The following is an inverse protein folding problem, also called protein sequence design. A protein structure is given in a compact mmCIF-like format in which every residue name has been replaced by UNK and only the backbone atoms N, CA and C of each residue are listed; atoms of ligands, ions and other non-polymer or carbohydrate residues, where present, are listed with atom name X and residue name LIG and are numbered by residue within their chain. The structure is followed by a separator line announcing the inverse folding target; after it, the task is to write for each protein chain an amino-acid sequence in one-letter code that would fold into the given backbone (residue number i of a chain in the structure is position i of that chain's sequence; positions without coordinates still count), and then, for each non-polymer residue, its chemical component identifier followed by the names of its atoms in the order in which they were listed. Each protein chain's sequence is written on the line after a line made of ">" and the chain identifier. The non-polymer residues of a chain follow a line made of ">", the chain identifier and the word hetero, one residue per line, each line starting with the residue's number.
data_IF_119608038227
#
_entry.id   IF_119608038227
#
_cell.length_a   1.000
_cell.length_b   1.000
_cell.length_c   1.000
_cell.angle_alpha   90.00
_cell.angle_beta   90.00
_cell.angle_gamma   90.00
#
_symmetry.space_group_name_H-M   'P 1'
#
loop_
_entity.id
_entity.type
_entity.pdbx_description
1 polymer ?
#
# COMPACT_ATOMS: atom_id res chain seq x y z
N UNK A 1 -21.62 -1.68 18.71
CA UNK A 1 -22.21 -2.13 17.47
C UNK A 1 -20.72 -3.31 17.02
N UNK A 2 -21.35 -4.07 16.08
CA UNK A 2 -20.31 -5.22 15.79
C UNK A 2 -20.84 -6.90 16.12
N UNK A 3 -21.97 -6.87 16.75
CA UNK A 3 -22.19 -8.57 17.06
C UNK A 3 -23.52 -8.79 16.19
N UNK A 4 -22.71 -9.72 15.10
CA UNK A 4 -24.03 -10.34 13.87
C UNK A 4 -25.30 -10.26 14.69
N UNK A 5 -25.88 -10.64 16.04
CA UNK A 5 -27.28 -11.03 16.15
C UNK A 5 -27.73 -9.78 16.72
N UNK A 6 -27.18 -8.67 16.83
CA UNK A 6 -27.89 -7.46 17.92
C UNK A 6 -27.88 -6.14 17.13
N UNK A 7 -27.43 -6.00 16.32
CA UNK A 7 -27.33 -4.71 14.97
C UNK A 7 -28.00 -5.37 13.19
N UNK A 8 -28.58 -4.38 13.38
CA UNK A 8 -29.06 -4.46 11.92
C UNK A 8 -28.51 -4.77 10.69
N UNK A 9 -27.06 -4.55 10.99
CA UNK A 9 -26.13 -4.23 9.78
C UNK A 9 -25.13 -5.62 9.75
N UNK A 10 -24.98 -6.08 11.19
CA UNK A 10 -24.81 -7.72 11.27
C UNK A 10 -25.88 -9.03 10.54
N UNK A 11 -27.00 -8.34 11.24
CA UNK A 11 -27.95 -9.36 10.36
C UNK A 11 -27.97 -9.12 8.81
N UNK A 12 -28.18 -8.19 8.15
CA UNK A 12 -27.70 -8.14 6.36
C UNK A 12 -26.61 -8.72 6.12
N UNK A 13 -25.69 -7.94 6.66
CA UNK A 13 -24.06 -8.81 6.53
C UNK A 13 -24.44 -10.78 6.85
N UNK A 14 -25.18 -11.40 7.63
CA UNK A 14 -25.20 -12.20 7.93
C UNK A 14 -26.15 -13.26 6.55
N UNK A 15 -27.24 -12.47 6.44
CA UNK A 15 -28.27 -12.84 4.87
C UNK A 15 -27.52 -12.99 4.29
N UNK A 16 -26.41 -11.85 3.45
CA UNK A 16 -25.70 -12.23 2.70
C UNK A 16 -24.61 -13.19 3.04
N UNK A 17 -24.05 -13.95 4.02
CA UNK A 17 -23.25 -15.10 4.16
C UNK A 17 -24.08 -16.35 3.90
N UNK A 18 -25.58 -15.37 4.04
CA UNK A 18 -26.42 -17.04 4.35
C UNK A 18 -26.58 -17.21 2.94
N UNK A 19 -26.63 -16.50 2.19
CA UNK A 19 -26.77 -16.77 0.66
C UNK A 19 -25.72 -17.37 -0.48
N UNK A 20 -24.97 -17.77 0.54
CA UNK A 20 -23.83 -18.46 0.11
C UNK A 20 -22.54 -17.99 -0.78
N UNK A 21 -22.93 -16.61 -0.78
CA UNK A 21 -21.70 -15.84 -1.76
C UNK A 21 -20.31 -16.12 -1.34
N UNK A 22 -19.81 -15.81 -0.18
CA UNK A 22 -19.03 -16.17 0.64
C UNK A 22 -18.84 -16.66 1.63
N UNK A 23 -17.98 -17.01 2.19
CA UNK A 23 -17.79 -17.77 3.98
C UNK A 23 -17.20 -16.98 4.49
N UNK A 24 -16.98 -16.78 6.15
CA UNK A 24 -15.95 -16.21 6.87
C UNK A 24 -15.26 -17.23 7.49
N UNK A 25 -13.91 -16.57 7.45
CA UNK A 25 -13.28 -17.46 8.33
C UNK A 25 -12.28 -16.16 9.28
N UNK A 26 -12.56 -16.84 10.69
CA UNK A 26 -12.06 -16.26 11.75
C UNK A 26 -11.50 -17.53 13.08
N UNK A 27 -11.13 -16.20 13.98
CA UNK A 27 -10.50 -17.00 14.99
C UNK A 27 -11.83 -16.66 16.17
N UNK A 28 -11.68 -16.98 17.46
CA UNK A 28 -12.16 -16.94 18.70
C UNK A 28 -11.86 -15.47 19.42
N UNK A 29 -10.90 -14.62 18.79
CA UNK A 29 -10.50 -13.40 19.42
C UNK A 29 -11.58 -11.87 19.36
N UNK A 30 -11.32 -11.14 20.40
CA UNK A 30 -12.25 -9.82 19.71
C UNK A 30 -10.52 -9.09 18.63
N UNK A 31 -11.30 -8.36 17.65
CA UNK A 31 -10.38 -7.30 16.98
C UNK A 31 -10.20 -6.19 17.27
N UNK A 32 -11.12 -5.32 18.45
CA UNK A 32 -11.26 -4.06 18.63
C UNK A 32 -11.44 -4.39 20.37
N UNK A 33 -10.59 -3.34 20.88
CA UNK A 33 -10.39 -3.12 22.00
C UNK A 33 -10.35 -1.83 22.29
N UNK A 34 -11.00 -0.98 22.67
CA UNK A 34 -10.90 0.19 23.38
C UNK A 34 -11.94 0.72 24.66
N UNK A 35 -11.32 1.23 26.11
CA UNK A 35 -11.56 0.89 27.48
C UNK A 35 -11.86 -0.10 27.91
N UNK A 36 -13.00 -0.50 28.23
CA UNK A 36 -13.85 -1.85 28.68
C UNK A 36 -14.75 -2.11 27.99
N UNK A 37 -14.34 -1.49 26.29
CA UNK A 37 -15.51 -2.01 25.21
C UNK A 37 -14.67 -3.39 24.51
N UNK A 38 -14.40 -4.35 24.66
CA UNK A 38 -14.02 -5.28 23.95
C UNK A 38 -15.33 -5.93 22.57
N UNK A 39 -14.73 -5.99 21.41
CA UNK A 39 -15.90 -6.83 20.43
C UNK A 39 -14.69 -7.76 19.12
N UNK A 40 -15.33 -8.20 18.94
CA UNK A 40 -14.91 -8.47 16.83
C UNK A 40 -16.00 -7.58 16.16
N UNK A 41 -15.19 -6.91 15.44
CA UNK A 41 -16.24 -6.09 14.17
C UNK A 41 -15.29 -6.05 12.85
N UNK A 42 -14.04 -7.15 12.97
CA UNK A 42 -13.28 -6.98 11.50
C UNK A 42 -13.23 -8.78 11.25
N UNK A 43 -14.01 -9.39 10.38
CA UNK A 43 -14.13 -10.35 9.63
C UNK A 43 -13.06 -10.24 8.36
N UNK A 44 -12.42 -11.90 8.08
CA UNK A 44 -12.28 -12.49 6.65
C UNK A 44 -13.43 -12.90 5.93
N UNK A 45 -13.42 -12.53 4.89
CA UNK A 45 -14.26 -13.48 3.84
C UNK A 45 -13.91 -13.53 2.50
N UNK A 46 -14.24 -14.83 2.34
CA UNK A 46 -12.93 -15.56 1.32
C UNK A 46 -14.61 -16.71 0.32
N UNK A 47 -14.26 -16.51 -0.99
CA UNK A 47 -15.49 -17.41 -1.65
C UNK A 47 -14.58 -18.89 -1.76
N UNK A 48 -15.47 -20.27 -2.27
CA UNK A 48 -14.44 -21.28 -2.33
C UNK A 48 -13.70 -20.88 -3.87
N UNK A 49 -12.72 -21.75 -4.17
CA UNK A 49 -11.89 -22.75 -3.64
C UNK A 49 -11.14 -21.53 -2.22
N UNK A 50 -11.03 -20.39 -2.49
CA UNK A 50 -10.08 -19.82 -1.65
C UNK A 50 -10.15 -20.01 0.06
N UNK A 51 -11.45 -19.81 0.23
CA UNK A 51 -11.64 -20.07 1.58
C UNK A 51 -11.05 -21.32 2.23
N UNK A 52 -11.11 -22.41 1.48
CA UNK A 52 -10.20 -23.79 2.17
C UNK A 52 -9.02 -23.55 1.81
N UNK A 53 -8.56 -22.76 1.47
CA UNK A 53 -6.82 -22.02 1.82
C UNK A 53 -6.42 -21.53 2.78
N UNK A 54 -7.27 -20.74 3.29
CA UNK A 54 -6.68 -19.67 4.45
C UNK A 54 -6.76 -20.65 5.63
N UNK A 55 -5.46 -20.54 6.04
CA UNK A 55 -5.25 -21.32 7.55
C UNK A 55 -4.40 -20.31 8.31
N UNK A 56 -4.21 -20.74 9.66
CA UNK A 56 -3.42 -19.92 10.18
C UNK A 56 -3.92 -18.63 10.47
N UNK A 57 -5.26 -18.41 10.76
CA UNK A 57 -5.71 -17.00 11.08
C UNK A 57 -5.38 -16.93 12.42
N UNK A 58 -5.22 -15.61 13.16
CA UNK A 58 -4.86 -15.21 14.12
C UNK A 58 -5.13 -13.61 14.45
N UNK A 59 -5.54 -13.30 15.47
CA UNK A 59 -5.72 -12.17 15.80
C UNK A 59 -4.75 -11.48 17.03
N UNK A 60 -3.69 -10.83 16.90
CA UNK A 60 -2.28 -10.35 17.49
C UNK A 60 -2.88 -9.49 18.99
N UNK A 61 -3.15 -10.22 19.87
CA UNK A 61 -3.85 -9.26 20.82
C UNK A 61 -2.84 -7.81 21.51
N UNK A 62 -1.15 -7.70 20.91
CA UNK A 62 -0.73 -6.87 21.39
C UNK A 62 -0.05 -5.72 20.41
N UNK A 63 -0.71 -5.93 19.27
CA UNK A 63 -0.41 -4.68 18.31
C UNK A 63 -0.80 -4.08 18.07
N UNK A 64 -2.50 -3.56 18.75
CA UNK A 64 -3.28 -2.23 18.12
C UNK A 64 -3.83 -2.00 19.62
N UNK A 65 -2.26 -0.62 19.75
CA UNK A 65 -2.79 0.10 20.95
C UNK A 65 -3.14 1.74 20.85
N UNK A 66 -3.25 2.05 19.49
CA UNK A 66 -3.20 3.77 19.35
C UNK A 66 -4.74 3.84 18.52
N UNK A 67 -5.39 2.84 17.79
CA UNK A 67 -6.80 2.75 17.58
C UNK A 67 -8.03 1.84 17.67
N UNK A 68 -7.10 0.89 18.47
CA UNK A 68 -8.03 0.12 19.41
C UNK A 68 -8.18 -0.96 18.19
N UNK A 69 -8.19 -1.00 17.18
CA UNK A 69 -8.61 -2.47 16.22
C UNK A 69 -6.92 -3.34 16.48
N UNK A 70 -7.23 -4.93 16.59
CA UNK A 70 -6.31 -5.71 16.75
C UNK A 70 -5.92 -6.19 15.49
N UNK A 71 -4.76 -6.25 14.44
CA UNK A 71 -4.22 -6.65 13.33
C UNK A 71 -4.47 -8.29 13.57
N UNK A 72 -5.25 -8.84 12.28
CA UNK A 72 -5.62 -9.97 11.70
C UNK A 72 -4.36 -10.35 10.96
N UNK A 73 -4.12 -11.52 11.17
CA UNK A 73 -3.26 -12.39 10.16
C UNK A 73 -3.77 -13.43 9.74
N UNK A 74 -3.30 -14.36 8.92
CA UNK A 74 -3.76 -15.26 8.18
C UNK A 74 -3.00 -15.95 6.76
N UNK A 75 -2.87 -17.26 7.03
CA UNK A 75 -1.84 -17.28 5.83
C UNK A 75 -2.92 -18.68 4.62
N UNK A 76 -2.06 -17.76 3.19
CA UNK A 76 -3.10 -18.36 1.54
C UNK A 76 -1.30 -18.80 1.41
N UNK A 77 -1.85 -20.51 1.60
CA UNK A 77 -0.65 -21.36 0.70
C UNK A 77 -0.44 -21.36 -0.82
N UNK A 78 -0.24 -20.26 -1.53
CA UNK A 78 0.02 -19.96 -2.58
C UNK A 78 0.75 -21.10 -2.66
N UNK A 79 1.29 -22.00 -3.88
CA UNK A 79 2.33 -22.89 -4.03
C UNK A 79 3.02 -21.86 -5.42
N UNK A 80 2.88 -20.23 -5.21
CA UNK A 80 3.77 -19.91 -6.35
C UNK A 80 5.12 -19.12 -5.70
N UNK A 81 6.42 -19.89 -6.19
CA UNK A 81 7.41 -19.32 -5.83
C UNK A 81 7.42 -17.73 -5.85
N UNK A 82 8.10 -17.37 -5.57
CA UNK A 82 7.69 -16.01 -5.02
C UNK A 82 8.50 -15.38 -6.50
N UNK A 83 7.51 -14.70 -7.44
CA UNK A 83 7.90 -14.29 -8.72
C UNK A 83 9.19 -13.22 -8.37
N UNK A 84 10.22 -13.23 -8.64
CA UNK A 84 10.80 -12.02 -8.95
C UNK A 84 10.55 -11.15 -9.09
N UNK A 85 10.24 -9.81 -8.03
CA UNK A 85 9.61 -8.97 -8.05
C UNK A 85 10.26 -8.00 -9.35
N UNK A 86 9.26 -7.74 -10.33
CA UNK A 86 9.43 -7.38 -11.64
C UNK A 86 9.87 -6.17 -11.92
N UNK A 87 11.10 -5.37 -12.39
CA UNK A 87 11.73 -4.72 -12.36
C UNK A 87 10.64 -3.51 -12.32
N UNK A 88 10.81 -2.31 -11.69
CA UNK A 88 9.88 -1.44 -11.52
C UNK A 88 10.76 -0.47 -12.96
N UNK A 89 9.42 -0.71 -13.72
CA UNK A 89 9.94 0.39 -14.85
C UNK A 89 9.87 1.77 -14.55
N UNK A 90 10.47 2.68 -14.73
CA UNK A 90 11.12 4.08 -14.18
C UNK A 90 11.72 5.00 -15.53
N UNK A 91 11.21 5.90 -15.52
CA UNK A 91 11.47 7.13 -16.66
C UNK A 91 13.19 7.31 -16.59
N UNK A 92 13.66 7.18 -16.97
CA UNK A 92 15.62 7.63 -16.42
C UNK A 92 15.36 9.09 -17.76
N UNK A 93 15.00 10.31 -17.01
CA UNK A 93 14.92 11.35 -16.54
C UNK A 93 16.54 12.17 -16.85
N UNK A 94 17.49 11.50 -16.63
CA UNK A 94 19.30 11.89 -16.97
C UNK A 94 19.47 11.35 -18.02
N UNK A 95 18.56 10.53 -18.81
CA UNK A 95 19.02 10.54 -20.13
C UNK A 95 18.26 10.66 -21.12
N UNK A 96 17.01 11.59 -20.89
CA UNK A 96 15.97 12.01 -21.90
C UNK A 96 16.89 12.85 -22.82
N UNK A 97 15.97 12.50 -23.91
CA UNK A 97 16.32 13.35 -25.47
C UNK A 97 15.90 14.88 -25.13
N UNK A 98 16.01 16.07 -24.83
CA UNK A 98 15.42 17.28 -24.63
C UNK A 98 14.96 17.52 -25.77
N UNK A 99 16.05 17.89 -26.97
CA UNK A 99 15.33 18.39 -28.06
C UNK A 99 14.40 17.38 -29.05
N UNK A 100 14.44 16.48 -28.67
CA UNK A 100 12.92 15.05 -29.36
C UNK A 100 12.07 15.61 -28.28
N UNK A 101 11.63 15.28 -26.83
CA UNK A 101 10.83 16.07 -26.41
C UNK A 101 9.76 17.28 -26.82
N UNK A 102 11.32 18.23 -26.95
CA UNK A 102 10.14 19.82 -27.36
C UNK A 102 10.30 19.35 -28.92
N UNK A 103 10.34 18.58 -29.99
CA UNK A 103 9.96 18.82 -30.69
C UNK A 103 8.67 17.73 -30.98
N UNK A 104 8.44 16.79 -30.27
CA UNK A 104 7.60 16.00 -29.99
C UNK A 104 6.24 16.91 -29.76
N UNK A 105 6.37 17.43 -28.42
CA UNK A 105 5.29 18.34 -28.01
C UNK A 105 4.90 19.25 -28.35
N UNK A 106 5.82 20.23 -29.41
CA UNK A 106 5.32 21.10 -30.40
C UNK A 106 4.29 20.61 -31.42
N UNK A 107 4.89 19.47 -31.83
CA UNK A 107 4.09 18.71 -32.95
C UNK A 107 2.40 18.82 -32.13
N UNK A 108 2.38 18.13 -31.07
CA UNK A 108 1.31 17.21 -30.28
C UNK A 108 0.39 18.68 -30.22
N UNK A 109 0.98 20.10 -29.51
CA UNK A 109 0.49 21.17 -29.74
C UNK A 109 -0.29 22.09 -30.18
N UNK A 110 0.14 21.78 -31.92
CA UNK A 110 -0.05 22.19 -33.03
C UNK A 110 -1.46 21.45 -33.33
N UNK A 111 -2.01 20.28 -33.09
CA UNK A 111 -3.12 19.85 -33.14
C UNK A 111 -4.45 20.15 -32.37
N UNK A 112 -4.17 20.95 -31.18
CA UNK A 112 -5.02 21.96 -31.00
C UNK A 112 -6.05 22.83 -31.55
N UNK A 113 -7.26 22.54 -31.67
CA UNK A 113 -8.07 23.54 -32.07
C UNK A 113 -7.97 25.12 -31.78
N UNK A 114 -7.42 25.97 -32.27
CA UNK A 114 -7.18 27.11 -31.63
C UNK A 114 -8.28 27.62 -31.68
N UNK A 115 -9.52 27.50 -32.30
CA UNK A 115 -10.52 28.32 -32.62
C UNK A 115 -11.88 28.06 -31.40
N UNK A 116 -10.90 26.80 -30.74
CA UNK A 116 -12.24 26.68 -29.09
C UNK A 116 -11.88 27.10 -28.47
N UNK A 117 -13.51 27.88 -27.93
CA UNK A 117 -13.10 28.84 -26.66
C UNK A 117 -13.45 28.28 -25.99
N UNK A 118 -12.41 28.38 -24.70
CA UNK A 118 -12.68 28.01 -23.46
C UNK A 118 -13.76 28.63 -22.27
N UNK A 119 -14.93 28.11 -22.59
CA UNK A 119 -16.28 28.69 -21.87
C UNK A 119 -17.04 28.42 -20.70
N UNK A 120 -16.38 27.12 -20.36
CA UNK A 120 -17.55 26.20 -19.91
C UNK A 120 -16.53 25.62 -19.03
N UNK A 121 -16.88 24.59 -17.60
CA UNK A 121 -16.09 23.48 -17.25
C UNK A 121 -15.57 22.42 -17.92
N UNK A 122 -16.61 21.68 -18.50
CA UNK A 122 -15.68 20.90 -19.86
C UNK A 122 -14.76 20.95 -20.72
N UNK A 123 -15.09 22.60 -21.58
CA UNK A 123 -13.96 23.12 -22.04
C UNK A 123 -12.88 22.76 -21.34
N UNK A 124 -12.47 23.09 -20.19
CA UNK A 124 -11.57 23.14 -19.08
C UNK A 124 -10.67 21.81 -19.23
N UNK A 125 -12.00 21.03 -18.91
CA UNK A 125 -11.16 19.62 -18.54
C UNK A 125 -10.65 18.86 -19.79
N UNK A 126 -11.12 19.20 -20.77
CA UNK A 126 -10.83 18.14 -22.19
C UNK A 126 -9.96 19.46 -22.71
N UNK A 127 -9.35 20.33 -22.40
CA UNK A 127 -8.32 20.93 -22.87
C UNK A 127 -6.85 20.79 -21.67
N UNK A 128 -7.31 20.60 -20.24
CA UNK A 128 -6.50 19.78 -19.20
C UNK A 128 -5.94 18.40 -19.68
N UNK A 129 -6.72 17.55 -20.23
CA UNK A 129 -6.68 16.02 -20.78
C UNK A 129 -6.03 16.60 -22.08
N UNK A 130 -6.01 17.06 -23.15
CA UNK A 130 -5.00 17.04 -24.22
C UNK A 130 -4.00 17.64 -23.74
N UNK A 131 -3.22 18.78 -22.92
CA UNK A 131 -2.23 19.19 -22.24
C UNK A 131 -1.53 17.73 -22.11
N UNK A 132 -2.25 16.87 -20.81
CA UNK A 132 -2.18 16.30 -20.28
C UNK A 132 -1.27 14.88 -21.00
N UNK A 133 -1.86 14.82 -22.01
CA UNK A 133 -2.06 13.34 -22.81
C UNK A 133 -0.54 14.07 -23.97
N UNK A 134 -0.65 15.04 -24.29
CA UNK A 134 0.44 16.19 -24.97
C UNK A 134 1.91 15.68 -24.70
N UNK A 135 2.05 16.18 -22.66
CA UNK A 135 3.62 16.08 -22.64
C UNK A 135 3.47 14.70 -22.46
N UNK A 136 2.35 13.81 -22.05
CA UNK A 136 2.70 12.05 -22.03
C UNK A 136 3.40 11.69 -22.95
N UNK A 137 2.55 11.82 -24.28
CA UNK A 137 3.03 11.09 -25.50
C UNK A 137 4.42 11.78 -25.79
N UNK A 138 5.36 13.00 -25.89
CA UNK A 138 6.02 13.73 -25.82
C UNK A 138 7.33 13.11 -24.63
N UNK A 139 6.89 12.81 -23.54
CA UNK A 139 7.92 11.73 -22.26
C UNK A 139 7.46 10.81 -22.86
N UNK A 140 7.04 10.09 -23.17
CA UNK A 140 7.04 8.36 -23.85
C UNK A 140 7.84 8.15 -24.90
N UNK A 141 8.18 9.49 -25.64
CA UNK A 141 8.75 8.78 -27.03
C UNK A 141 10.17 9.58 -26.64
N UNK A 142 10.59 10.45 -25.88
CA UNK A 142 12.11 11.10 -25.47
C UNK A 142 12.80 10.76 -24.42
N UNK A 143 11.70 9.93 -23.39
CA UNK A 143 12.77 9.74 -21.95
C UNK A 143 12.62 8.12 -22.23
N UNK A 144 14.12 7.52 -22.09
CA UNK A 144 13.57 5.72 -22.21
C UNK A 144 13.38 5.06 -20.56
N UNK A 145 12.78 4.32 -20.48
CA UNK A 145 12.25 3.49 -19.89
C UNK A 145 13.95 2.91 -18.90
N UNK A 146 14.08 2.86 -17.95
CA UNK A 146 15.17 2.14 -17.11
C UNK A 146 14.50 1.26 -16.24
N UNK A 147 14.69 -0.29 -16.06
CA UNK A 147 14.37 -1.04 -15.48
C UNK A 147 15.32 -0.88 -14.33
N UNK A 148 14.67 -0.57 -12.86
CA UNK A 148 15.32 -0.56 -11.67
C UNK A 148 15.01 -2.00 -11.49
N UNK A 149 16.32 -2.51 -11.26
CA UNK A 149 16.06 -4.06 -10.25
C UNK A 149 15.83 -3.87 -9.09
N UNK A 150 14.46 -4.46 -8.88
CA UNK A 150 14.00 -4.60 -7.22
C UNK A 150 15.80 -5.17 -6.38
N UNK A 151 16.26 -4.26 -6.03
CA UNK A 151 17.57 -4.70 -5.68
C UNK A 151 16.92 -5.54 -3.77
N UNK A 152 16.32 -6.63 -3.88
CA UNK A 152 15.52 -7.39 -2.65
C UNK A 152 17.69 -7.10 -2.11
N UNK A 153 17.57 -6.08 -1.27
CA UNK A 153 18.96 -6.32 -0.30
C UNK A 153 18.71 -7.09 0.72
N UNK A 154 19.64 -8.55 0.40
CA UNK A 154 19.58 -9.20 1.40
C UNK A 154 20.59 -8.96 2.41
N UNK A 155 20.15 -7.91 3.29
CA UNK A 155 20.78 -7.40 4.16
C UNK A 155 21.26 -8.92 4.94
N UNK A 156 23.31 -8.55 5.25
CA UNK A 156 23.41 -9.82 5.84
C UNK A 156 23.44 -10.19 7.29
N UNK A 157 23.11 -10.84 7.93
CA UNK A 157 22.87 -11.01 10.24
C UNK A 157 23.41 -9.75 10.26
N UNK A 158 24.68 -9.87 10.02
CA UNK A 158 25.49 -8.75 10.58
C UNK A 158 24.76 -7.39 10.72
N UNK A 159 24.52 -7.15 8.80
CA UNK A 159 23.60 -5.69 9.30
C UNK A 159 22.35 -5.30 10.21
N UNK A 160 21.58 -6.50 9.77
CA UNK A 160 20.16 -6.22 10.57
C UNK A 160 20.48 -6.63 12.19
N UNK A 161 21.55 -6.83 12.85
CA UNK A 161 22.27 -6.93 13.70
C UNK A 161 22.30 -5.56 14.14
N UNK A 162 22.90 -4.50 13.54
CA UNK A 162 23.52 -3.64 14.30
C UNK A 162 22.46 -2.70 14.02
N UNK A 163 21.30 -3.01 12.89
CA UNK A 163 20.14 -1.77 12.83
C UNK A 163 19.10 -2.34 14.14
N UNK A 164 18.97 -3.39 14.49
CA UNK A 164 18.45 -3.91 15.93
C UNK A 164 19.18 -3.30 17.11
N UNK A 165 20.67 -3.63 17.38
CA UNK A 165 21.38 -2.79 18.23
C UNK A 165 21.32 -0.88 18.43
N UNK A 166 20.96 -0.28 16.77
CA UNK A 166 21.20 1.14 16.68
C UNK A 166 19.21 1.22 17.73
N UNK A 167 18.30 0.62 16.66
CA UNK A 167 16.95 0.77 17.45
C UNK A 167 16.95 0.35 18.91
N UNK A 168 17.67 -0.15 19.86
CA UNK A 168 17.72 -0.64 20.95
C UNK A 168 18.35 0.48 21.69
N UNK A 169 19.48 1.09 21.29
CA UNK A 169 19.72 1.89 22.00
C UNK A 169 19.01 3.37 21.78
N UNK A 170 18.28 3.64 21.26
CA UNK A 170 17.62 4.85 20.26
C UNK A 170 15.98 4.86 21.79
N UNK A 171 15.71 3.46 21.56
CA UNK A 171 14.50 3.24 22.29
C UNK A 171 15.07 3.67 23.94
N UNK A 172 16.45 3.36 24.46
CA UNK A 172 16.84 3.42 25.86
C UNK A 172 16.98 4.88 26.18
N UNK A 173 17.58 5.22 24.94
CA UNK A 173 17.65 6.70 25.02
C UNK A 173 16.66 7.94 25.36
N UNK A 174 16.08 7.62 24.60
CA UNK A 174 14.46 8.52 24.16
C UNK A 174 13.84 7.58 25.74
N UNK A 175 13.84 6.75 26.66
CA UNK A 175 13.10 6.31 27.83
C UNK A 175 13.63 6.95 29.26
N UNK A 176 15.59 6.89 28.94
CA UNK A 176 16.22 7.36 30.05
C UNK A 176 16.49 8.83 30.08
N UNK A 177 16.57 9.41 28.58
CA UNK A 177 17.28 10.70 28.29
C UNK A 177 18.89 10.95 28.67
N UNK A 178 19.57 9.95 29.01
CA UNK A 178 21.09 10.04 29.31
C UNK A 178 21.81 10.42 27.51
N UNK A 179 22.87 11.20 27.68
CA UNK A 179 23.55 11.56 26.67
C UNK A 179 24.47 10.54 26.49
N UNK A 180 25.06 9.31 27.49
CA UNK A 180 25.83 8.72 27.01
C UNK A 180 25.07 7.51 25.80
N UNK A 181 24.06 7.49 26.36
CA UNK A 181 22.98 6.52 25.04
C UNK A 181 22.93 7.31 23.63
N UNK A 182 22.56 8.80 24.03
CA UNK A 182 22.63 9.42 22.33
C UNK A 182 23.81 9.30 21.66
N UNK A 183 24.73 9.15 22.29
CA UNK A 183 26.26 8.77 21.49
C UNK A 183 26.38 7.65 21.09
N UNK A 184 26.13 6.45 21.89
CA UNK A 184 25.97 5.44 21.51
C UNK A 184 25.13 5.35 20.18
N UNK A 185 24.10 5.59 20.13
CA UNK A 185 22.99 5.52 18.73
C UNK A 185 23.84 6.24 17.92
N UNK A 186 24.60 7.05 17.79
CA UNK A 186 25.17 7.94 16.83
C UNK A 186 26.48 7.11 16.21
N UNK A 187 26.97 6.21 17.50
CA UNK A 187 28.04 5.30 17.02
C UNK A 187 27.82 4.03 15.77
N UNK A 188 26.68 4.01 15.82
CA UNK A 188 25.69 2.86 14.40
C UNK A 188 25.23 3.85 13.64
#
# INVERSE_FOLDING_TARGET
>A
MGSRKTNARGRQLQEVINEGYFNYIDDVSTTFEKNDYEVKIDWILATQPLHSLISNVETHPTIGTLSGHKPLTFVIPIGSEPKPASPRLSLNFKAANWSKFRNKLNEQLMLWNTNLTINSEPDIEEYTSFITNSITTATQEAIPTSKKLNTNIKLSEATKHLIQLKHKTYRKWKKTGEDSEKQQYYKY
#
